data_IF_892442395644
#
_entry.id   IF_892442395644
#
_cell.length_a   1.000
_cell.length_b   1.000
_cell.length_c   1.000
_cell.angle_alpha   90.00
_cell.angle_beta   90.00
_cell.angle_gamma   90.00
#
_symmetry.space_group_name_H-M   'P 1'
#
loop_
_entity.id
_entity.type
_entity.pdbx_description
1 polymer ?
#
# COMPACT_ATOMS: atom_id res chain seq x y z
N UNK A 1 11.12 -13.97 -19.06
CA UNK A 1 10.01 -13.93 -18.51
C UNK A 1 9.55 -14.03 -20.09
N UNK A 2 8.08 -14.76 -20.20
CA UNK A 2 7.20 -14.04 -21.17
C UNK A 2 5.83 -13.70 -20.40
N UNK A 3 5.82 -12.27 -20.95
CA UNK A 3 4.61 -11.70 -20.22
C UNK A 3 3.83 -12.49 -20.19
N UNK A 4 2.80 -12.80 -21.13
CA UNK A 4 1.98 -12.90 -21.79
C UNK A 4 1.59 -14.05 -20.46
N UNK A 5 2.20 -14.80 -20.23
CA UNK A 5 1.76 -16.06 -19.33
C UNK A 5 2.29 -15.76 -17.85
N UNK A 6 2.82 -14.75 -17.54
CA UNK A 6 2.54 -14.67 -16.20
C UNK A 6 1.80 -14.22 -15.38
N UNK A 7 1.83 -14.33 -14.16
CA UNK A 7 1.27 -14.43 -13.04
C UNK A 7 1.71 -13.45 -12.54
N UNK A 8 0.49 -11.49 -12.57
CA UNK A 8 0.72 -10.84 -11.72
C UNK A 8 0.31 -10.17 -10.46
N UNK A 9 0.76 -9.74 -9.66
CA UNK A 9 0.76 -9.07 -8.69
C UNK A 9 0.34 -7.84 -8.99
N UNK A 10 -0.50 -7.06 -8.80
CA UNK A 10 -0.85 -5.65 -8.74
C UNK A 10 -1.06 -5.01 -7.02
N UNK A 11 0.11 -4.62 -6.27
CA UNK A 11 -0.67 -4.08 -5.17
C UNK A 11 -0.40 -2.45 -5.01
N UNK A 12 -1.42 -2.41 -4.22
CA UNK A 12 -1.91 -0.75 -3.67
C UNK A 12 -1.60 -0.02 -2.02
N UNK A 13 -1.60 0.81 -1.41
CA UNK A 13 -1.31 1.01 -0.37
C UNK A 13 -2.65 0.77 0.35
N UNK A 14 -3.63 1.47 -0.13
CA UNK A 14 -5.14 1.25 0.43
C UNK A 14 -6.35 1.34 -0.46
N UNK A 15 -7.62 0.87 -0.37
CA UNK A 15 -8.82 1.57 -0.89
C UNK A 15 -9.43 1.85 0.27
N UNK A 16 -9.60 3.04 0.39
CA UNK A 16 -10.94 3.72 1.17
C UNK A 16 -11.98 4.06 0.55
N UNK A 17 -12.91 3.96 1.60
CA UNK A 17 -14.32 3.80 1.16
C UNK A 17 -14.59 5.75 0.44
N UNK A 18 -14.30 6.91 0.36
CA UNK A 18 -14.04 7.84 0.26
C UNK A 18 -13.02 8.75 -0.71
N UNK A 19 -11.97 7.94 -0.64
CA UNK A 19 -10.61 8.09 -1.37
C UNK A 19 -10.90 7.57 -2.38
N UNK A 20 -11.19 7.82 -3.87
CA UNK A 20 -11.09 7.40 -5.62
C UNK A 20 -10.09 8.92 -5.73
N UNK A 21 -8.83 9.40 -5.35
CA UNK A 21 -7.69 9.87 -5.30
C UNK A 21 -7.31 9.39 -6.78
N UNK A 22 -6.22 10.35 -7.13
CA UNK A 22 -4.83 9.51 -8.40
C UNK A 22 -4.16 8.75 -8.18
N UNK A 23 -3.79 8.04 -6.99
CA UNK A 23 -3.19 7.01 -6.77
C UNK A 23 -4.38 5.76 -7.00
N UNK A 24 -5.27 5.67 -6.71
CA UNK A 24 -6.27 4.89 -7.01
C UNK A 24 -6.89 4.55 -8.25
N UNK A 25 -6.78 5.47 -8.78
CA UNK A 25 -7.54 5.84 -10.58
C UNK A 25 -5.88 5.44 -11.27
N UNK A 26 -4.62 5.23 -11.15
CA UNK A 26 -3.64 5.04 -11.79
C UNK A 26 -3.88 3.83 -11.58
N UNK A 27 -3.98 3.28 -10.17
CA UNK A 27 -3.98 2.11 -9.72
C UNK A 27 -4.99 1.31 -10.81
N UNK A 28 -6.27 1.62 -10.88
CA UNK A 28 -7.03 1.23 -11.64
C UNK A 28 -6.89 1.24 -13.33
N UNK A 29 -6.00 2.39 -13.54
CA UNK A 29 -5.94 1.97 -14.87
C UNK A 29 -4.38 0.67 -15.52
N UNK A 30 -3.44 0.89 -14.38
CA UNK A 30 -3.13 -0.09 -14.53
C UNK A 30 -3.49 -1.73 -14.84
N UNK A 31 -4.59 -1.64 -13.86
CA UNK A 31 -5.50 -2.77 -13.88
C UNK A 31 -5.94 -3.44 -14.84
N UNK A 32 -6.16 -2.20 -15.83
CA UNK A 32 -7.36 -2.11 -16.93
C UNK A 32 -6.02 -2.46 -18.76
N UNK A 33 -5.04 -2.17 -18.35
CA UNK A 33 -4.05 -2.31 -19.05
C UNK A 33 -3.01 -3.69 -18.83
N UNK A 34 -3.01 -3.95 -17.77
CA UNK A 34 -2.72 -5.78 -17.81
C UNK A 34 -3.21 -6.56 -17.95
N UNK A 35 -4.68 -6.70 -17.91
CA UNK A 35 -5.32 -7.05 -18.35
C UNK A 35 -6.00 -7.05 -20.01
N UNK A 36 -5.77 -6.34 -20.48
CA UNK A 36 -6.07 -5.45 -22.00
C UNK A 36 -4.55 -6.65 -22.90
N UNK A 37 -2.97 -6.42 -22.04
CA UNK A 37 -2.14 -6.46 -23.39
C UNK A 37 -1.66 -7.87 -22.59
N UNK A 38 -1.65 -8.57 -21.45
CA UNK A 38 -0.94 -9.14 -21.00
C UNK A 38 -2.10 -10.10 -20.01
N UNK A 39 -2.06 -10.93 -19.16
CA UNK A 39 -2.79 -11.41 -18.08
C UNK A 39 -3.23 -10.60 -16.94
N UNK A 40 -4.80 -10.89 -16.60
CA UNK A 40 -5.72 -10.27 -14.83
C UNK A 40 -4.46 -10.36 -14.11
N UNK A 41 -4.55 -9.25 -13.31
CA UNK A 41 -3.23 -9.40 -12.30
C UNK A 41 -4.37 -9.88 -10.80
N UNK A 42 -3.72 -10.43 -9.96
CA UNK A 42 -4.32 -10.40 -8.80
C UNK A 42 -3.92 -9.66 -7.96
N UNK A 43 -4.93 -8.79 -6.88
CA UNK A 43 -5.06 -7.48 -6.38
C UNK A 43 -4.72 -7.47 -5.13
N UNK A 44 -3.37 -6.65 -4.75
CA UNK A 44 -3.79 -6.69 -3.22
C UNK A 44 -3.37 -5.23 -2.38
N UNK A 45 -3.83 -5.34 -1.11
CA UNK A 45 -3.85 -3.68 -0.49
C UNK A 45 -3.50 -3.98 1.03
N UNK A 46 -2.88 -2.92 1.77
CA UNK A 46 -3.41 -3.05 3.23
C UNK A 46 -4.63 -3.49 3.58
N UNK A 47 -5.41 -2.55 3.30
CA UNK A 47 -6.98 -3.15 3.61
C UNK A 47 -7.62 -2.24 2.61
N UNK A 48 -8.96 -2.45 2.70
CA UNK A 48 -9.55 -2.44 1.68
C UNK A 48 -11.08 -2.50 2.25
N UNK A 49 -11.76 -1.11 1.95
CA UNK A 49 -13.29 -0.28 2.63
C UNK A 49 -13.61 -0.03 1.45
N UNK A 50 -14.04 -0.55 0.02
CA UNK A 50 -14.45 -0.28 -0.81
C UNK A 50 -15.85 -0.57 -0.80
N UNK A 51 -17.00 0.44 -1.24
CA UNK A 51 -18.74 0.58 -0.88
C UNK A 51 -18.92 -0.65 -1.98
N UNK A 52 -20.25 -1.56 -1.76
CA UNK A 52 -20.55 -2.51 -2.67
C UNK A 52 -21.06 -1.87 -4.03
N UNK A 53 -21.44 -0.78 -3.99
CA UNK A 53 -22.21 0.09 -4.86
C UNK A 53 -20.60 0.40 -6.10
N UNK A 54 -19.62 0.34 -5.56
CA UNK A 54 -18.19 0.49 -6.31
C UNK A 54 -17.08 -0.69 -5.99
N UNK A 55 -17.74 -1.63 -5.99
CA UNK A 55 -17.05 -3.32 -6.11
C UNK A 55 -17.14 -3.47 -7.98
N UNK A 56 -17.76 -2.53 -8.22
CA UNK A 56 -17.78 -2.92 -9.99
C UNK A 56 -16.30 -2.21 -10.60
N UNK A 57 -15.67 -1.64 -10.03
CA UNK A 57 -14.31 -0.99 -10.42
C UNK A 57 -13.11 -2.08 -11.11
N UNK A 58 -13.37 -2.78 -9.96
CA UNK A 58 -12.50 -4.31 -9.98
C UNK A 58 -13.22 -5.37 -10.84
N UNK A 59 -14.34 -5.56 -11.02
CA UNK A 59 -15.17 -5.98 -11.49
C UNK A 59 -15.82 -7.49 -10.30
N UNK A 60 -15.94 -7.49 -9.65
CA UNK A 60 -16.06 -8.34 -8.11
C UNK A 60 -15.05 -8.63 -8.19
N UNK A 61 -13.37 -8.32 -8.42
CA UNK A 61 -12.51 -9.93 -7.61
C UNK A 61 -12.28 -8.98 -6.35
N UNK A 62 -11.64 -10.13 -5.57
CA UNK A 62 -11.51 -10.62 -4.30
C UNK A 62 -10.10 -9.37 -4.21
N UNK A 63 -9.57 -8.29 -3.56
CA UNK A 63 -8.54 -7.93 -3.21
C UNK A 63 -8.00 -8.74 -1.92
N UNK A 64 -7.07 -9.38 -2.05
CA UNK A 64 -6.15 -9.92 -0.88
C UNK A 64 -5.71 -8.83 -0.11
N UNK A 65 -5.86 -8.79 0.80
CA UNK A 65 -5.83 -7.87 2.43
C UNK A 65 -4.98 -8.12 3.50
N UNK A 66 -4.04 -7.38 4.34
CA UNK A 66 -3.10 -7.53 5.02
C UNK A 66 -3.48 -7.79 6.69
N UNK A 67 -3.51 -8.24 7.30
CA UNK A 67 -3.51 -8.64 8.45
C UNK A 67 -4.36 -7.42 9.37
N UNK A 68 -4.04 -5.72 9.06
CA UNK A 68 -4.64 -5.11 9.88
C UNK A 68 -6.18 -4.68 9.12
N UNK A 69 -6.66 -5.22 8.05
CA UNK A 69 -7.55 -5.29 8.15
C UNK A 69 -8.67 -6.01 9.31
N UNK A 70 -8.16 -7.13 10.14
CA UNK A 70 -8.62 -7.25 11.26
C UNK A 70 -8.77 -6.93 12.26
N UNK A 71 -8.10 -5.76 12.50
CA UNK A 71 -7.70 -4.47 13.67
C UNK A 71 -8.60 -3.86 13.82
N UNK A 72 -9.26 -3.17 15.24
CA UNK A 72 -9.83 -2.40 15.67
C UNK A 72 -9.97 -1.12 14.74
N UNK A 73 -11.14 -0.81 13.70
CA UNK A 73 -10.77 0.14 13.09
C UNK A 73 -9.75 0.45 12.32
N UNK A 74 -9.38 -0.63 11.62
CA UNK A 74 -8.19 -0.63 10.25
C UNK A 74 -8.63 -0.84 9.60
N UNK A 75 -9.95 -0.99 9.06
CA UNK A 75 -10.54 -1.06 7.26
C UNK A 75 -10.49 0.73 7.31
N UNK A 76 -10.89 1.77 8.47
CA UNK A 76 -11.85 2.80 8.31
C UNK A 76 -10.35 3.73 8.46
N UNK A 77 -9.56 3.39 9.74
CA UNK A 77 -8.48 4.48 10.21
C UNK A 77 -6.78 4.01 10.12
N UNK A 78 -6.87 3.32 9.00
CA UNK A 78 -5.72 2.31 9.31
C UNK A 78 -4.56 3.26 9.24
N UNK A 79 -4.40 4.96 9.13
CA UNK A 79 -3.57 5.41 9.17
C UNK A 79 -2.99 5.31 11.08
N UNK A 80 -3.93 5.17 11.91
CA UNK A 80 -3.43 4.69 13.29
C UNK A 80 -2.65 3.55 13.50
N UNK A 81 -2.05 2.65 12.55
CA UNK A 81 -1.28 1.71 12.75
C UNK A 81 -0.04 1.93 11.79
N UNK A 82 0.45 3.29 11.64
CA UNK A 82 1.40 3.53 11.12
C UNK A 82 2.64 3.09 11.32
N UNK A 83 2.64 2.44 12.85
CA UNK A 83 4.54 1.71 12.75
C UNK A 83 4.09 0.27 12.47
N UNK A 84 3.02 -0.31 12.39
CA UNK A 84 2.72 -1.56 12.15
C UNK A 84 2.45 -1.88 10.60
N UNK A 85 2.20 -0.63 9.45
CA UNK A 85 2.13 -1.27 8.56
C UNK A 85 3.34 -2.17 7.58
N UNK A 86 4.52 -1.20 8.00
CA UNK A 86 5.82 -1.76 7.55
C UNK A 86 5.92 -3.02 7.20
N UNK A 87 5.64 -3.85 8.63
CA UNK A 87 5.56 -5.25 9.29
C UNK A 87 4.19 -5.79 8.07
N UNK A 88 3.19 -5.04 8.09
CA UNK A 88 1.59 -5.69 7.78
C UNK A 88 1.89 -5.83 5.60
N UNK A 89 2.88 -5.19 5.61
CA UNK A 89 3.26 -5.19 3.67
C UNK A 89 4.18 -6.14 3.72
N UNK A 90 4.96 -6.11 4.38
CA UNK A 90 6.05 -7.25 3.77
C UNK A 90 5.73 -8.84 4.44
N UNK A 91 4.44 -9.13 5.51
CA UNK A 91 3.74 -10.36 5.16
C UNK A 91 3.20 -10.95 4.23
N UNK A 92 2.48 -9.78 3.52
CA UNK A 92 1.84 -10.36 2.16
C UNK A 92 2.24 -10.98 1.37
N UNK A 93 2.23 -12.36 1.22
CA UNK A 93 2.74 -13.52 0.57
C UNK A 93 2.06 -13.49 -1.67
N UNK A 94 3.24 -12.84 -1.98
CA UNK A 94 3.65 -12.93 -3.31
C UNK A 94 4.44 -13.85 -4.05
N UNK A 95 4.85 -15.04 -3.30
CA UNK A 95 6.26 -15.59 -3.54
C UNK A 95 5.53 -16.49 -5.09
N UNK A 96 4.12 -16.75 -5.67
CA UNK A 96 3.86 -17.50 -6.62
C UNK A 96 3.42 -16.25 -7.73
N UNK A 97 4.11 -15.46 -7.76
CA UNK A 97 3.99 -14.23 -8.92
C UNK A 97 5.11 -14.52 -9.73
N UNK A 98 5.25 -13.99 -10.77
CA UNK A 98 6.70 -13.64 -11.71
C UNK A 98 6.60 -12.54 -12.07
N UNK A 99 5.51 -11.14 -11.94
CA UNK A 99 5.85 -10.19 -12.37
C UNK A 99 4.98 -9.13 -10.77
N UNK A 100 5.83 -8.42 -10.09
CA UNK A 100 4.94 -7.56 -8.49
C UNK A 100 4.72 -6.18 -9.22
N UNK A 101 3.97 -5.92 -9.20
CA UNK A 101 3.76 -4.10 -9.54
C UNK A 101 2.89 -3.58 -8.26
N UNK A 102 3.76 -2.73 -8.01
CA UNK A 102 3.33 -1.63 -6.52
C UNK A 102 3.06 -0.41 -6.73
N UNK A 103 1.63 0.47 -6.53
CA UNK A 103 0.92 1.44 -7.16
C UNK A 103 1.23 1.87 -5.57
N UNK A 104 2.41 2.83 -5.28
CA UNK A 104 2.65 2.94 -4.01
C UNK A 104 2.45 4.63 -3.78
N UNK A 105 2.00 5.26 -2.50
CA UNK A 105 1.95 6.66 -1.84
C UNK A 105 2.39 6.25 -0.75
N UNK A 106 2.75 5.34 -0.12
CA UNK A 106 3.49 5.01 1.47
C UNK A 106 4.04 3.70 1.34
N UNK A 107 3.44 2.57 1.55
CA UNK A 107 3.93 1.03 1.99
C UNK A 107 3.84 0.44 0.80
N UNK A 108 3.23 0.24 -0.75
CA UNK A 108 3.34 -1.00 -1.27
C UNK A 108 4.49 -1.01 -1.81
N UNK A 109 5.58 -0.21 -1.99
CA UNK A 109 6.80 -0.46 -2.44
C UNK A 109 7.50 -1.71 -1.70
N UNK A 110 7.28 -1.60 -0.58
CA UNK A 110 8.14 -2.24 0.75
C UNK A 110 7.84 -3.73 0.44
N UNK A 111 6.86 -4.13 -0.22
CA UNK A 111 6.19 -5.78 -0.03
C UNK A 111 7.48 -6.20 -0.74
N UNK A 112 7.99 -7.50 0.17
CA UNK A 112 9.06 -8.89 0.13
C UNK A 112 8.73 -9.80 -1.38
N UNK A 113 10.18 -9.67 -2.32
CA UNK A 113 10.60 -10.47 -3.27
C UNK A 113 11.51 -11.01 -3.32
N UNK A 114 10.97 -12.13 -4.24
CA UNK A 114 12.34 -12.99 -4.39
C UNK A 114 13.03 -12.72 -5.57
N UNK A 115 14.60 -13.33 -5.88
CA UNK A 115 15.26 -13.07 -6.84
C UNK A 115 14.86 -13.06 -8.15
N UNK A 116 13.77 -13.94 -8.57
CA UNK A 116 13.23 -14.55 -9.57
C UNK A 116 12.14 -13.85 -9.84
N UNK A 117 11.60 -12.71 -9.15
CA UNK A 117 10.52 -11.95 -9.36
C UNK A 117 11.13 -10.82 -10.31
N UNK A 118 10.34 -10.06 -10.96
CA UNK A 118 10.38 -8.81 -11.48
C UNK A 118 9.67 -8.05 -10.40
N UNK A 119 10.08 -7.17 -9.62
CA UNK A 119 9.13 -5.88 -9.29
C UNK A 119 9.75 -4.70 -9.68
N UNK A 120 8.40 -3.77 -10.28
CA UNK A 120 8.23 -2.89 -10.00
C UNK A 120 7.43 -1.71 -9.99
N UNK A 121 7.76 -0.61 -8.96
CA UNK A 121 7.60 0.41 -8.08
C UNK A 121 7.02 0.99 -8.78
N UNK A 122 5.68 1.74 -8.88
CA UNK A 122 5.64 3.17 -9.25
C UNK A 122 5.08 4.10 -7.82
N UNK A 123 5.97 5.14 -7.82
CA UNK A 123 5.88 5.77 -6.52
C UNK A 123 5.13 7.27 -7.06
N UNK A 124 4.17 7.29 -6.39
CA UNK A 124 3.11 8.58 -6.29
C UNK A 124 4.13 9.95 -5.77
N UNK A 125 4.46 9.39 -4.47
CA UNK A 125 4.82 10.73 -3.99
C UNK A 125 5.60 10.28 -2.90
N UNK A 126 6.72 10.67 -2.28
CA UNK A 126 7.12 10.32 -0.63
C UNK A 126 5.95 9.98 0.29
N UNK A 127 6.73 9.50 1.25
CA UNK A 127 5.42 9.13 2.74
C UNK A 127 5.50 10.92 3.34
N UNK A 128 5.14 11.91 2.63
CA UNK A 128 4.89 13.34 2.98
C UNK A 128 5.26 13.30 4.72
N UNK A 129 3.97 12.67 5.61
CA UNK A 129 3.37 12.59 6.97
C UNK A 129 4.85 12.43 7.33
N UNK A 130 5.57 11.24 7.00
CA UNK A 130 6.68 11.27 7.66
C UNK A 130 8.13 12.21 7.73
N UNK A 131 8.39 12.85 6.21
CA UNK A 131 9.22 13.30 5.16
C UNK A 131 8.85 15.18 6.01
N UNK A 132 8.45 15.42 4.61
CA UNK A 132 8.32 17.27 4.73
C UNK A 132 6.84 17.70 5.38
N UNK A 133 5.89 16.82 5.72
CA UNK A 133 5.04 16.93 6.29
C UNK A 133 4.40 16.66 7.71
N UNK A 134 5.53 16.09 8.54
CA UNK A 134 5.64 15.64 9.66
C UNK A 134 5.33 16.62 10.91
N UNK A 135 5.69 17.89 10.72
CA UNK A 135 5.17 18.89 11.63
C UNK A 135 4.03 19.14 11.81
N UNK A 136 3.33 19.52 10.82
CA UNK A 136 2.08 19.50 10.88
C UNK A 136 1.02 18.26 10.91
N UNK A 137 1.77 17.02 10.67
CA UNK A 137 1.09 16.17 11.29
C UNK A 137 0.95 15.86 12.49
N UNK A 138 1.72 16.55 13.27
CA UNK A 138 1.95 16.15 14.65
C UNK A 138 0.92 17.35 15.56
N UNK A 139 1.26 18.67 15.09
CA UNK A 139 0.25 19.43 15.37
C UNK A 139 -1.14 19.46 15.14
N UNK A 140 -2.05 18.77 14.04
CA UNK A 140 -3.00 17.96 13.71
C UNK A 140 -3.16 16.91 14.84
N UNK A 141 -2.22 15.92 14.90
CA UNK A 141 -2.09 14.80 15.88
C UNK A 141 -3.63 14.96 17.29
N UNK A 142 -4.38 14.70 17.46
CA UNK A 142 -4.84 14.95 19.11
C UNK A 142 -3.85 13.84 19.84
N UNK A 143 -3.37 12.85 19.58
CA UNK A 143 -2.59 12.33 20.50
C UNK A 143 -1.09 12.89 20.93
N UNK A 144 -0.60 13.75 19.76
CA UNK A 144 0.16 15.00 20.23
C UNK A 144 -0.08 16.04 21.16
N UNK A 145 -0.81 15.86 22.01
CA UNK A 145 -1.48 16.42 22.84
C UNK A 145 -1.31 16.10 24.47
N UNK A 146 -1.14 14.81 24.29
CA UNK A 146 -1.15 13.91 25.46
C UNK A 146 0.03 13.46 25.96
N UNK A 147 1.04 14.26 25.52
CA UNK A 147 2.72 13.72 25.96
C UNK A 147 2.94 12.70 25.22
N UNK A 148 2.28 12.44 23.96
CA UNK A 148 2.64 10.99 23.04
C UNK A 148 3.71 11.69 22.09
N UNK A 149 4.48 13.25 22.09
CA UNK A 149 5.23 13.50 20.73
C UNK A 149 6.34 12.76 20.74
N UNK A 150 7.28 12.46 21.13
CA UNK A 150 8.61 11.67 21.56
C UNK A 150 8.10 10.64 20.96
N UNK A 151 7.02 9.60 21.73
CA UNK A 151 7.15 8.02 20.83
C UNK A 151 6.90 8.58 18.96
N UNK A 152 5.86 9.02 19.26
CA UNK A 152 5.42 9.76 17.64
C UNK A 152 6.55 10.26 16.53
N UNK A 153 7.59 10.76 17.03
CA UNK A 153 8.87 11.26 16.47
C UNK A 153 9.50 10.15 16.39
N UNK A 154 9.68 9.07 17.53
CA UNK A 154 10.71 8.11 17.17
C UNK A 154 9.98 7.18 16.02
N UNK A 155 8.29 6.92 16.31
CA UNK A 155 8.00 5.78 15.42
C UNK A 155 8.23 6.36 14.00
N UNK A 156 7.84 7.93 13.76
CA UNK A 156 8.04 8.72 12.32
C UNK A 156 9.50 8.37 12.07
N UNK A 157 10.79 8.27 12.91
CA UNK A 157 11.89 8.61 12.55
C UNK A 157 11.91 6.91 11.95
N UNK A 158 11.72 5.76 12.56
CA UNK A 158 12.00 3.87 12.30
C UNK A 158 11.45 3.98 10.63
N UNK A 159 9.88 4.76 10.60
CA UNK A 159 9.34 4.84 9.22
C UNK A 159 10.60 5.36 8.05
N UNK A 160 10.91 6.52 8.27
CA UNK A 160 12.17 7.02 7.22
C UNK A 160 13.10 6.06 7.06
N UNK A 161 13.56 6.04 7.86
CA UNK A 161 14.36 4.38 8.18
C UNK A 161 14.04 3.40 7.11
N UNK A 162 12.95 2.82 7.44
CA UNK A 162 11.85 1.89 6.70
C UNK A 162 11.95 2.56 4.87
N UNK A 163 10.96 3.42 5.14
CA UNK A 163 10.83 4.16 3.27
C UNK A 163 12.38 4.18 2.76
N UNK A 164 13.42 4.51 3.13
CA UNK A 164 14.35 4.79 2.00
C UNK A 164 15.31 3.11 1.83
N UNK A 165 14.85 2.30 3.22
CA UNK A 165 15.79 1.05 2.87
C UNK A 165 15.11 0.04 2.10
N UNK A 166 13.53 0.26 1.74
CA UNK A 166 12.30 0.10 0.94
C UNK A 166 12.32 0.24 -0.40
N UNK A 167 12.91 1.03 -0.36
CA UNK A 167 13.49 1.88 -1.84
C UNK A 167 14.44 1.71 -2.64
N UNK A 168 15.65 0.81 -1.97
CA UNK A 168 16.73 0.22 -2.78
C UNK A 168 16.89 -1.45 -2.64
N UNK A 169 15.30 -2.05 -2.54
CA UNK A 169 15.55 -3.22 -2.88
C UNK A 169 14.67 -3.41 -4.21
#
# INVERSE_FOLDING_TARGET
MNLVDAKIALVHDWFLKNSMGGAEKVTLFMDKLLKKNYSQPDLFALVSNIEESKKNIFQNRIIKKSIIEYFPFGKTKVQNYLPLLPFAIEQIDVSQYDLIISSSHAFAKGIITNPEQLHISYIHTPMRYAWDQMNTYLEKSKLSNFGFKIPIRYALYKLRQWDFLSSQR
#
